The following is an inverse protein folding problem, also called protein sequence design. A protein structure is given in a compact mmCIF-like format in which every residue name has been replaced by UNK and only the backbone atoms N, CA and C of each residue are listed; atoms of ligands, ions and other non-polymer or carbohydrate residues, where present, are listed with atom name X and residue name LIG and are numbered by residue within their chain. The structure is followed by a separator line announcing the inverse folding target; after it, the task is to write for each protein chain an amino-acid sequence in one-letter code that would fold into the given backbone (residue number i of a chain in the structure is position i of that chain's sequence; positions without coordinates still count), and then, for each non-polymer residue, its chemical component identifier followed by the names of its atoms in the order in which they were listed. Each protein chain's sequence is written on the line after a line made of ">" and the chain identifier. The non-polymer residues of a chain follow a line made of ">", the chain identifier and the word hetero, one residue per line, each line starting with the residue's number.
data_IF_477820372162
#
_entry.id   IF_477820372162
#
_cell.length_a   1.000
_cell.length_b   1.000
_cell.length_c   1.000
_cell.angle_alpha   90.00
_cell.angle_beta   90.00
_cell.angle_gamma   90.00
#
_symmetry.space_group_name_H-M   'P 1'
#
loop_
_entity.id
_entity.type
_entity.pdbx_description
1 polymer ?
#
# COMPACT_ATOMS: atom_id res chain seq x y z
N UNK A 1 0.04 -5.12 6.43
CA UNK A 1 1.13 -5.54 6.72
C UNK A 1 2.76 -5.26 6.00
N UNK A 2 3.94 -4.75 7.09
CA UNK A 2 5.39 -5.15 6.32
C UNK A 2 6.23 -6.74 6.12
N UNK A 3 6.11 -6.76 5.26
CA UNK A 3 6.67 -8.39 5.17
C UNK A 3 7.74 -8.79 5.55
N UNK A 4 7.88 -9.73 6.28
CA UNK A 4 8.91 -10.22 7.55
C UNK A 4 9.94 -10.13 6.08
N UNK A 5 9.96 -10.99 4.97
CA UNK A 5 10.49 -11.50 3.51
C UNK A 5 10.49 -10.29 2.23
N UNK A 6 11.55 -9.41 2.12
CA UNK A 6 11.01 -8.28 0.95
C UNK A 6 10.17 -9.26 -0.11
N UNK A 7 9.18 -8.66 -0.75
CA UNK A 7 8.88 -9.25 -1.89
C UNK A 7 9.78 -9.64 -3.37
N UNK A 8 9.49 -10.61 -3.79
CA UNK A 8 10.67 -10.84 -4.98
C UNK A 8 9.59 -11.15 -6.25
N UNK A 9 8.71 -10.32 -6.59
CA UNK A 9 7.61 -11.23 -8.08
C UNK A 9 8.95 -11.16 -9.24
N UNK A 10 8.16 -12.75 -9.70
CA UNK A 10 8.89 -12.57 -11.29
C UNK A 10 8.35 -12.48 -11.97
N UNK A 11 8.00 -11.40 -12.84
CA UNK A 11 7.19 -11.19 -14.09
C UNK A 11 7.71 -12.03 -15.38
N UNK A 12 8.67 -13.02 -15.20
CA UNK A 12 9.36 -13.43 -16.12
C UNK A 12 8.24 -14.66 -16.72
N UNK A 13 8.88 -15.99 -17.46
CA UNK A 13 8.11 -17.33 -17.67
C UNK A 13 7.98 -18.28 -16.16
N UNK A 14 8.53 -17.61 -15.58
CA UNK A 14 7.75 -18.32 -14.05
C UNK A 14 6.64 -17.70 -13.62
N UNK A 15 6.46 -16.36 -13.77
CA UNK A 15 5.23 -16.21 -13.39
C UNK A 15 5.32 -16.23 -11.82
N UNK A 16 5.82 -15.70 -10.95
CA UNK A 16 6.08 -16.11 -9.86
C UNK A 16 5.24 -14.37 -9.10
N UNK A 17 4.43 -13.89 -9.18
CA UNK A 17 4.20 -13.03 -8.24
C UNK A 17 2.67 -12.86 -7.66
N UNK A 18 2.29 -14.31 -7.69
CA UNK A 18 0.95 -14.51 -6.97
C UNK A 18 0.81 -13.98 -5.75
N UNK A 19 2.10 -14.18 -4.44
CA UNK A 19 2.13 -13.22 -3.15
C UNK A 19 1.67 -11.97 -3.31
N UNK A 20 2.12 -11.26 -4.11
CA UNK A 20 2.56 -9.75 -4.22
C UNK A 20 0.88 -9.18 -4.59
N UNK A 21 0.33 -9.97 -5.81
CA UNK A 21 -1.15 -9.55 -6.36
C UNK A 21 -1.89 -9.62 -4.90
N UNK A 22 -1.86 -11.02 -4.38
CA UNK A 22 -2.79 -11.29 -3.14
C UNK A 22 -2.37 -10.37 -2.25
N UNK A 23 -1.28 -9.97 -1.54
CA UNK A 23 -1.03 -9.21 -0.89
C UNK A 23 -1.87 -7.32 -1.03
N UNK A 24 -2.14 -7.13 -2.19
CA UNK A 24 -2.84 -5.91 -3.21
C UNK A 24 -3.99 -6.00 -2.24
N UNK A 25 -4.94 -6.93 -2.33
CA UNK A 25 -5.95 -7.10 -1.87
C UNK A 25 -6.05 -7.44 -0.39
N UNK A 26 -5.61 -7.74 0.80
CA UNK A 26 -5.30 -7.87 1.73
C UNK A 26 -5.03 -6.55 2.51
N UNK A 27 -4.01 -5.72 2.07
CA UNK A 27 -3.49 -4.30 2.64
C UNK A 27 -4.31 -3.49 2.21
N UNK A 28 -5.28 -3.85 1.18
CA UNK A 28 -6.40 -2.63 0.96
C UNK A 28 -8.04 -3.04 1.48
N UNK A 29 -7.96 -3.95 2.28
CA UNK A 29 -9.12 -4.85 2.96
C UNK A 29 -10.03 -4.90 2.34
N UNK A 30 -10.17 -5.59 0.94
CA UNK A 30 -10.61 -5.87 -0.12
C UNK A 30 -10.90 -7.79 -0.14
N UNK A 31 -9.46 -8.18 0.83
CA UNK A 31 -9.69 -9.78 0.81
C UNK A 31 -10.95 -10.04 1.60
N UNK A 32 -11.59 -11.19 0.96
CA UNK A 32 -12.87 -11.99 0.94
C UNK A 32 -14.55 -10.74 0.95
N UNK A 33 -13.86 -9.28 0.72
CA UNK A 33 -14.96 -8.61 0.12
C UNK A 33 -15.44 -8.59 -1.61
N UNK A 34 -16.81 -8.36 -1.54
CA UNK A 34 -16.94 -9.08 -3.17
C UNK A 34 -16.45 -7.45 -3.60
N UNK A 35 -14.95 -7.05 -3.82
CA UNK A 35 -15.31 -5.89 -3.83
C UNK A 35 -13.44 -6.11 -4.66
N UNK A 36 -13.98 -5.85 -6.38
CA UNK A 36 -12.46 -5.91 -7.21
C UNK A 36 -11.78 -4.35 -7.36
N UNK A 37 -10.33 -4.62 -7.71
CA UNK A 37 -9.37 -3.47 -7.33
C UNK A 37 -8.81 -3.28 -9.20
N UNK A 38 -10.03 -3.59 -10.14
CA UNK A 38 -10.31 -3.60 -11.65
C UNK A 38 -8.75 -3.71 -12.63
N UNK A 39 -7.75 -4.64 -11.81
CA UNK A 39 -6.49 -5.20 -11.85
C UNK A 39 -6.81 -6.66 -11.70
N UNK A 40 -6.38 -7.48 -13.21
CA UNK A 40 -6.92 -8.87 -13.08
C UNK A 40 -5.24 -9.22 -13.24
N UNK A 41 -5.23 -10.67 -12.64
CA UNK A 41 -4.04 -11.41 -12.29
C UNK A 41 -2.55 -11.11 -13.59
N UNK A 42 -3.29 -11.12 -15.23
CA UNK A 42 -2.03 -11.17 -15.98
C UNK A 42 -1.82 -9.72 -15.96
N UNK A 43 -2.96 -8.25 -16.28
CA UNK A 43 -3.06 -6.91 -16.39
C UNK A 43 -1.61 -6.92 -15.19
N UNK A 44 -1.37 -7.85 -13.66
CA UNK A 44 -0.98 -7.03 -12.80
C UNK A 44 0.72 -7.38 -13.26
N UNK A 45 0.86 -8.30 -14.04
CA UNK A 45 2.67 -8.45 -14.52
C UNK A 45 2.49 -7.61 -15.55
N UNK A 46 1.86 -6.92 -16.47
CA UNK A 46 1.86 -6.21 -17.56
C UNK A 46 1.18 -5.02 -17.79
N UNK A 47 2.15 -4.30 -16.71
CA UNK A 47 2.57 -3.00 -16.78
C UNK A 47 1.34 -2.25 -15.58
N UNK A 48 0.30 -3.40 -14.96
CA UNK A 48 -0.88 -2.60 -13.92
C UNK A 48 -0.05 -3.03 -12.38
N UNK A 49 1.43 -3.27 -12.20
CA UNK A 49 1.90 -3.79 -10.73
C UNK A 49 1.85 -2.22 -9.22
N UNK A 50 0.74 -3.06 -8.50
CA UNK A 50 0.14 -2.28 -7.34
C UNK A 50 1.05 -2.90 -5.93
N UNK A 51 1.52 -2.10 -5.38
CA UNK A 51 1.84 -2.73 -3.70
C UNK A 51 1.00 -1.68 -2.99
N UNK A 52 0.60 -2.19 -2.23
CA UNK A 52 -0.34 -1.81 -0.69
C UNK A 52 0.78 -2.24 0.53
N UNK A 53 0.93 -1.26 0.64
CA UNK A 53 1.55 -2.07 2.80
C UNK A 53 0.04 -1.15 3.63
N UNK A 54 -0.11 -2.05 4.15
CA UNK A 54 -1.21 -1.39 5.42
C UNK A 54 0.04 -1.26 6.26
N UNK A 55 0.07 0.37 7.16
CA UNK A 55 0.87 0.82 7.95
C UNK A 55 0.32 1.31 9.38
N UNK A 56 -1.09 0.96 9.45
CA UNK A 56 -1.59 0.87 10.36
C UNK A 56 -1.23 0.17 11.45
N UNK A 57 -1.13 0.20 13.03
CA UNK A 57 -0.36 -0.35 14.17
C UNK A 57 -1.38 -1.61 13.97
N UNK A 58 -2.61 -2.01 13.57
CA UNK A 58 -3.17 -3.42 14.00
C UNK A 58 -3.67 -3.92 12.66
N UNK A 59 -3.41 -3.42 11.67
CA UNK A 59 -3.29 -4.00 10.42
C UNK A 59 -4.97 -3.98 9.72
N UNK A 60 -5.67 -2.69 10.10
CA UNK A 60 -7.14 -2.23 10.20
C UNK A 60 -7.43 -0.81 9.41
N UNK A 61 -6.19 -1.16 8.01
CA UNK A 61 -6.78 0.27 7.63
C UNK A 61 -8.36 0.24 6.79
N UNK A 62 -9.14 -0.72 6.75
CA UNK A 62 -10.41 -0.32 6.67
C UNK A 62 -11.14 -0.54 7.85
N UNK A 63 -10.65 -0.77 9.36
CA UNK A 63 -11.53 -0.71 10.15
C UNK A 63 -12.69 0.95 10.54
N UNK A 64 -13.22 0.73 11.31
CA UNK A 64 -13.99 2.05 11.92
C UNK A 64 -13.51 2.65 12.89
N UNK A 65 -12.32 2.53 13.39
CA UNK A 65 -11.53 2.63 14.63
C UNK A 65 -10.82 3.39 14.37
N UNK A 66 -10.48 3.91 15.47
CA UNK A 66 -8.68 5.01 14.77
C UNK A 66 -7.90 4.20 15.73
N UNK A 67 -6.83 4.12 14.81
CA UNK A 67 -5.51 3.96 15.75
C UNK A 67 -4.62 5.02 16.16
N UNK A 68 -3.88 4.30 17.04
CA UNK A 68 -2.90 5.64 17.70
C UNK A 68 -1.86 6.23 16.49
N UNK A 69 -2.32 7.21 16.04
CA UNK A 69 -0.69 8.03 15.52
C UNK A 69 0.19 7.84 15.62
N UNK A 70 1.23 7.09 15.05
CA UNK A 70 2.74 7.02 15.14
C UNK A 70 3.36 7.11 14.40
N UNK A 71 3.78 8.74 14.46
CA UNK A 71 5.20 9.20 13.56
C UNK A 71 6.57 8.36 13.54
N UNK A 72 6.85 8.24 12.25
CA UNK A 72 8.39 7.28 12.07
C UNK A 72 8.74 7.43 10.51
N UNK A 73 9.68 7.48 10.33
CA UNK A 73 10.51 7.33 8.98
C UNK A 73 10.39 6.25 8.04
N UNK A 74 9.61 6.49 6.93
CA UNK A 74 9.70 4.95 5.87
C UNK A 74 10.81 5.13 4.78
N UNK A 75 11.48 3.94 4.51
CA UNK A 75 12.31 4.08 3.75
C UNK A 75 11.97 2.95 2.82
N UNK A 76 12.07 3.28 1.57
CA UNK A 76 11.74 2.21 0.31
C UNK A 76 13.06 1.73 -0.10
N UNK A 77 13.13 0.59 -0.50
CA UNK A 77 14.49 0.12 -0.81
C UNK A 77 13.88 -0.51 -1.69
N UNK A 78 14.47 -0.46 -3.36
CA UNK A 78 13.28 -1.54 -4.29
C UNK A 78 14.77 -1.38 -5.70
N UNK A 79 14.72 -2.82 -5.85
CA UNK A 79 15.72 -3.70 -6.85
C UNK A 79 14.99 -4.24 -8.22
N UNK A 80 15.42 -3.51 -9.47
CA UNK A 80 15.61 -4.23 -10.91
C UNK A 80 16.31 -5.78 -10.60
N UNK A 81 15.88 -6.49 -11.13
CA UNK A 81 16.59 -7.77 -11.86
C UNK A 81 17.46 -7.30 -12.55
N UNK A 82 17.22 -6.32 -13.68
CA UNK A 82 17.80 -5.85 -14.81
C UNK A 82 18.17 -4.53 -15.03
N UNK A 83 19.03 -4.22 -15.49
CA UNK A 83 19.05 -2.29 -15.74
C UNK A 83 18.27 -1.96 -16.20
N UNK A 84 17.26 -1.14 -15.77
CA UNK A 84 16.12 -0.22 -16.48
C UNK A 84 17.11 0.62 -18.03
N UNK A 85 16.13 -0.29 -19.27
CA UNK A 85 16.44 0.33 -20.19
C UNK A 85 16.32 1.86 -20.33
N UNK A 86 15.29 3.05 -19.59
CA UNK A 86 15.21 4.34 -19.62
C UNK A 86 14.72 4.45 -18.01
N UNK A 87 14.57 5.56 -17.66
CA UNK A 87 14.34 6.21 -16.92
C UNK A 87 12.82 6.06 -16.47
N UNK A 88 12.49 5.67 -15.07
CA UNK A 88 11.39 5.38 -14.81
C UNK A 88 10.61 6.07 -13.65
N UNK A 89 9.84 7.05 -13.26
CA UNK A 89 8.98 6.98 -12.12
C UNK A 89 8.54 6.39 -10.65
N UNK A 90 8.86 6.69 -9.94
CA UNK A 90 8.03 5.83 -8.86
C UNK A 90 7.11 6.58 -8.34
N UNK A 91 5.81 6.66 -8.43
CA UNK A 91 4.51 7.12 -7.86
C UNK A 91 4.41 6.85 -6.22
N UNK A 92 4.43 7.68 -5.70
CA UNK A 92 4.06 6.99 -4.14
C UNK A 92 2.76 7.50 -3.60
N UNK A 93 1.72 6.69 -3.58
CA UNK A 93 0.44 7.52 -2.41
C UNK A 93 0.22 7.19 -0.83
N UNK A 94 0.36 8.00 -0.07
CA UNK A 94 -0.46 7.40 1.36
C UNK A 94 -1.70 7.72 1.08
N UNK A 95 -2.53 7.36 2.07
CA UNK A 95 -3.56 7.90 2.64
C UNK A 95 -4.04 6.92 4.31
N UNK A 96 -4.32 8.41 4.98
CA UNK A 96 -4.03 8.11 6.66
C UNK A 96 -5.20 9.07 6.97
N UNK A 97 -5.25 9.13 8.40
CA UNK A 97 -7.01 9.72 9.06
C UNK A 97 -6.13 11.29 9.34
N UNK A 98 -6.65 12.26 9.32
CA UNK A 98 -6.43 13.41 10.17
C UNK A 98 -7.17 14.13 11.21
N UNK A 99 -6.79 14.49 12.39
CA UNK A 99 -7.62 14.84 13.16
C UNK A 99 -7.89 16.36 13.02
N UNK A 100 -9.40 17.00 12.46
CA UNK A 100 -9.91 18.62 12.73
C UNK A 100 -10.12 18.60 13.88
N UNK A 101 -10.17 18.74 14.97
CA UNK A 101 -10.85 19.62 16.10
C UNK A 101 -11.23 20.82 16.25
N UNK A 102 -12.57 20.97 16.61
CA UNK A 102 -13.38 22.19 16.75
C UNK A 102 -13.33 22.54 18.48
N UNK A 103 -12.90 23.87 18.80
CA UNK A 103 -12.89 23.73 20.44
C UNK A 103 -14.17 24.62 20.52
N UNK A 104 -14.47 24.69 22.15
CA UNK A 104 -15.72 25.19 21.65
C UNK A 104 -16.03 27.19 21.39
N UNK A 105 -14.58 27.37 21.49
CA UNK A 105 -13.98 29.00 21.01
C UNK A 105 -14.10 29.29 19.44
N UNK A 106 -14.37 27.86 18.58
CA UNK A 106 -14.27 27.94 17.20
C UNK A 106 -12.97 28.00 16.68
N UNK A 107 -11.91 27.48 17.37
CA UNK A 107 -10.75 27.38 16.77
C UNK A 107 -10.77 26.55 16.29
N UNK A 108 -9.86 26.06 15.08
CA UNK A 108 -10.04 25.18 14.24
C UNK A 108 -8.19 24.81 14.59
N UNK A 109 -8.09 23.34 15.64
CA UNK A 109 -6.80 22.49 15.06
C UNK A 109 -6.24 21.64 14.24
N UNK A 110 -5.73 21.59 13.37
CA UNK A 110 -5.69 20.00 12.59
C UNK A 110 -3.96 19.41 13.25
N UNK A 111 -3.66 18.65 13.04
CA UNK A 111 -2.49 17.78 13.01
C UNK A 111 -1.56 17.25 11.94
N UNK A 112 -1.80 18.36 11.13
CA UNK A 112 -0.79 18.45 9.52
C UNK A 112 -0.38 19.82 9.37
#
# INVERSE_FOLDING_TARGET
>A
MIPSKPYQPKFDTSNSYSRCYMSLFIDLGRYHKDQDINISYSEYKDGYTLLAIDLTPDLSADGMHDSVLRNSNLALDIRFSKALPETVNLIVYAEYRNVIEIDKNRNVLTDF
#
